data_IF_259510773303
#
_entry.id   IF_259510773303
#
_cell.length_a   1.000
_cell.length_b   1.000
_cell.length_c   1.000
_cell.angle_alpha   90.00
_cell.angle_beta   90.00
_cell.angle_gamma   90.00
#
_symmetry.space_group_name_H-M   'P 1'
#
loop_
_entity.id
_entity.type
_entity.pdbx_description
1 polymer ?
#
# COMPACT_ATOMS: atom_id res chain seq x y z
N UNK A 1 2.08 -13.48 -3.76
CA UNK A 1 3.36 -13.67 -4.82
C UNK A 1 3.23 -14.44 -6.12
N UNK A 2 3.27 -15.87 -5.75
CA UNK A 2 3.36 -16.80 -6.88
C UNK A 2 1.84 -16.47 -8.07
N UNK A 3 1.02 -16.50 -7.02
CA UNK A 3 -0.16 -16.31 -7.60
C UNK A 3 -0.48 -15.17 -9.14
N UNK A 4 0.69 -13.80 -8.90
CA UNK A 4 0.72 -12.74 -9.20
C UNK A 4 1.35 -12.75 -10.41
N UNK A 5 2.72 -13.82 -9.97
CA UNK A 5 4.07 -13.91 -10.80
C UNK A 5 2.82 -14.95 -12.18
N UNK A 6 2.10 -15.57 -11.87
CA UNK A 6 0.94 -16.57 -12.68
C UNK A 6 0.17 -15.35 -13.75
N UNK A 7 -0.12 -14.35 -13.34
CA UNK A 7 -0.89 -13.71 -13.91
C UNK A 7 -0.10 -12.34 -14.99
N UNK A 8 1.00 -12.65 -14.69
CA UNK A 8 1.44 -12.11 -15.58
C UNK A 8 1.98 -12.33 -17.32
N UNK A 9 1.06 -11.11 -18.59
CA UNK A 9 1.50 -11.77 -19.58
C UNK A 9 2.76 -11.87 -20.17
N UNK A 10 3.10 -12.88 -20.69
CA UNK A 10 4.02 -13.21 -21.64
C UNK A 10 4.49 -13.18 -22.58
N UNK A 11 2.93 -12.34 -23.30
CA UNK A 11 3.54 -11.63 -24.52
C UNK A 11 3.61 -10.11 -24.38
N UNK A 12 3.49 -9.38 -23.17
CA UNK A 12 3.99 -7.84 -22.81
C UNK A 12 5.81 -8.05 -23.06
N UNK A 13 5.99 -7.31 -23.67
CA UNK A 13 6.93 -6.90 -24.05
C UNK A 13 8.39 -6.76 -22.54
N UNK A 14 7.73 -5.95 -21.69
CA UNK A 14 8.31 -5.86 -20.50
C UNK A 14 8.70 -7.34 -19.61
N UNK A 15 7.41 -8.02 -20.03
CA UNK A 15 7.94 -9.35 -19.44
C UNK A 15 8.81 -10.31 -19.87
N UNK A 16 8.73 -10.16 -21.23
CA UNK A 16 9.44 -11.06 -22.00
C UNK A 16 11.03 -10.87 -21.95
N UNK A 17 11.76 -9.41 -21.70
CA UNK A 17 12.87 -9.37 -21.32
C UNK A 17 13.45 -9.95 -20.06
N UNK A 18 12.73 -10.51 -19.04
CA UNK A 18 12.64 -11.14 -17.63
C UNK A 18 12.08 -12.47 -17.78
N UNK A 19 11.42 -12.74 -19.17
CA UNK A 19 11.41 -14.43 -18.96
C UNK A 19 11.65 -15.35 -18.12
N UNK A 20 13.08 -15.62 -18.35
CA UNK A 20 13.81 -16.89 -17.67
C UNK A 20 13.41 -16.42 -15.96
N UNK A 21 13.71 -15.21 -15.60
CA UNK A 21 13.30 -15.20 -14.10
C UNK A 21 11.90 -15.63 -13.73
N UNK A 22 10.86 -15.26 -14.88
CA UNK A 22 9.05 -15.51 -14.85
C UNK A 22 8.82 -17.01 -14.48
N UNK A 23 9.63 -17.50 -15.29
CA UNK A 23 9.37 -19.30 -15.22
C UNK A 23 9.99 -19.94 -13.82
N UNK A 24 11.02 -19.10 -13.65
CA UNK A 24 12.10 -19.70 -12.75
C UNK A 24 11.14 -19.97 -11.15
N UNK A 25 10.28 -18.31 -10.95
CA UNK A 25 9.89 -18.10 -9.47
C UNK A 25 7.94 -18.02 -9.72
N UNK A 26 7.66 -18.86 -10.89
CA UNK A 26 6.67 -19.24 -11.41
C UNK A 26 6.59 -20.55 -10.76
N UNK A 27 7.27 -21.59 -10.53
CA UNK A 27 7.21 -22.73 -9.88
C UNK A 27 7.32 -22.67 -8.27
N UNK A 28 6.55 -23.16 -7.89
CA UNK A 28 6.23 -22.94 -6.25
C UNK A 28 7.67 -23.53 -5.48
N UNK A 29 7.91 -24.75 -6.25
CA UNK A 29 9.20 -25.23 -5.07
C UNK A 29 10.34 -24.05 -5.12
N UNK A 30 10.67 -23.22 -6.25
CA UNK A 30 11.38 -22.34 -6.11
C UNK A 30 11.65 -21.01 -4.79
N UNK A 31 10.40 -21.21 -4.14
CA UNK A 31 10.04 -20.41 -3.15
C UNK A 31 10.80 -21.40 -1.85
N UNK A 32 10.63 -22.20 -1.21
CA UNK A 32 10.55 -23.28 -0.08
C UNK A 32 12.39 -22.84 -0.10
N UNK A 33 12.73 -22.53 -0.62
CA UNK A 33 14.24 -21.86 0.14
C UNK A 33 14.99 -20.88 -0.93
N UNK A 34 14.40 -19.72 -0.83
CA UNK A 34 15.33 -18.53 -1.33
C UNK A 34 16.54 -18.34 -0.55
N UNK A 35 17.17 -18.24 -2.14
CA UNK A 35 18.84 -17.82 -1.30
C UNK A 35 19.08 -16.32 -1.69
N UNK A 36 20.05 -15.51 -0.87
CA UNK A 36 19.93 -14.14 -1.30
C UNK A 36 20.45 -13.79 -2.79
N UNK A 37 20.91 -14.29 -3.52
CA UNK A 37 20.98 -14.25 -4.78
C UNK A 37 19.61 -14.34 -5.74
N UNK A 38 18.88 -15.07 -5.23
CA UNK A 38 17.02 -15.06 -5.40
C UNK A 38 16.71 -14.36 -4.90
N UNK A 39 16.66 -13.63 -3.68
CA UNK A 39 16.02 -12.74 -3.52
C UNK A 39 16.44 -11.12 -4.11
N UNK A 40 17.63 -11.13 -4.80
CA UNK A 40 18.37 -9.74 -5.53
C UNK A 40 17.50 -10.50 -6.94
N UNK A 41 17.18 -11.28 -7.60
CA UNK A 41 16.41 -11.60 -8.58
C UNK A 41 15.18 -11.57 -8.42
N UNK A 42 14.76 -11.55 -7.48
CA UNK A 42 13.29 -11.12 -7.61
C UNK A 42 12.72 -10.06 -7.66
N UNK A 43 13.59 -8.97 -6.83
CA UNK A 43 13.75 -7.45 -6.66
C UNK A 43 14.24 -7.02 -8.24
N UNK A 44 15.21 -7.52 -8.82
CA UNK A 44 15.58 -6.47 -9.82
C UNK A 44 14.46 -6.90 -11.03
N UNK A 45 14.75 -8.14 -11.22
CA UNK A 45 13.17 -8.70 -11.99
C UNK A 45 12.05 -8.86 -12.17
N UNK A 46 11.23 -9.05 -10.88
CA UNK A 46 10.18 -9.73 -10.86
C UNK A 46 8.95 -8.41 -9.87
N UNK A 47 10.15 -7.76 -9.08
CA UNK A 47 9.33 -6.71 -8.62
C UNK A 47 8.70 -5.26 -9.40
N UNK A 48 9.24 -5.15 -10.66
CA UNK A 48 8.70 -4.46 -11.14
C UNK A 48 7.83 -4.18 -12.26
N UNK A 49 8.02 -5.66 -12.34
CA UNK A 49 6.64 -6.56 -13.00
C UNK A 49 5.84 -6.23 -12.64
N UNK A 50 5.08 -7.15 -11.50
CA UNK A 50 4.02 -7.23 -10.62
C UNK A 50 3.32 -5.57 -10.35
N UNK A 51 2.53 -5.23 -10.90
CA UNK A 51 1.52 -4.38 -10.52
C UNK A 51 1.42 -4.19 -9.23
N UNK A 52 1.64 -3.50 -8.64
CA UNK A 52 1.12 -3.70 -6.97
C UNK A 52 -0.38 -3.79 -6.72
N UNK A 53 -0.45 -4.55 -5.57
CA UNK A 53 -2.16 -4.75 -5.37
C UNK A 53 -2.65 -3.35 -5.04
N UNK A 54 -3.87 -3.26 -5.51
CA UNK A 54 -4.52 -1.96 -5.81
C UNK A 54 -5.14 -1.93 -4.10
N UNK A 55 -4.27 -2.08 -3.22
CA UNK A 55 -4.59 -1.83 -1.78
C UNK A 55 -4.12 -0.62 -1.95
N UNK A 56 -5.12 0.73 -1.19
CA UNK A 56 -4.65 1.89 -1.42
C UNK A 56 -4.21 1.76 0.40
N UNK A 57 -2.85 1.72 0.57
CA UNK A 57 -1.78 1.84 1.66
C UNK A 57 -2.11 3.33 2.08
N UNK A 58 -2.37 4.21 1.06
CA UNK A 58 -2.79 5.58 2.29
C UNK A 58 -3.97 4.86 2.88
N UNK A 59 -5.19 4.75 2.53
CA UNK A 59 -5.88 4.29 3.50
C UNK A 59 -5.94 3.21 4.81
N UNK A 60 -4.83 2.44 4.45
CA UNK A 60 -4.13 1.48 5.27
C UNK A 60 -3.53 2.36 6.13
N UNK A 61 -2.83 3.12 6.05
CA UNK A 61 -1.81 4.49 7.05
C UNK A 61 -2.79 4.90 7.68
N UNK A 62 -3.69 5.51 7.32
CA UNK A 62 -4.90 6.50 7.91
C UNK A 62 -5.79 5.54 8.92
N UNK A 63 -6.13 4.54 8.52
CA UNK A 63 -6.67 3.33 9.32
C UNK A 63 -5.49 3.32 10.50
N UNK A 64 -4.18 2.87 10.23
CA UNK A 64 -2.99 2.75 11.74
C UNK A 64 -3.31 3.79 12.23
N UNK A 65 -3.20 5.12 11.47
CA UNK A 65 -2.85 6.28 12.18
C UNK A 65 -4.26 6.58 13.38
N UNK A 66 -5.44 6.21 13.02
CA UNK A 66 -6.83 6.30 13.78
C UNK A 66 -6.40 5.38 15.00
N UNK A 67 -6.13 4.13 14.71
CA UNK A 67 -6.32 3.20 15.40
C UNK A 67 -4.81 3.65 16.59
N UNK A 68 -4.10 4.03 15.93
CA UNK A 68 -3.06 4.81 17.12
C UNK A 68 -3.77 5.25 18.40
N UNK A 69 -4.36 6.60 17.92
CA UNK A 69 -5.31 7.35 18.49
C UNK A 69 -6.14 7.07 19.97
N UNK A 70 -6.97 5.69 19.37
CA UNK A 70 -7.99 4.88 20.20
C UNK A 70 -7.37 4.72 20.91
N UNK A 71 -5.72 3.49 20.90
CA UNK A 71 -4.86 2.65 21.40
C UNK A 71 -4.72 3.83 22.56
N UNK A 72 -3.81 4.60 22.14
CA UNK A 72 -3.14 5.70 23.58
C UNK A 72 -4.39 6.47 24.13
N UNK A 73 -5.25 6.62 23.84
CA UNK A 73 -6.70 7.14 24.63
C UNK A 73 -7.35 6.18 25.62
N UNK A 74 -7.36 4.71 25.64
CA UNK A 74 -7.41 3.66 26.23
C UNK A 74 -6.33 3.26 27.28
N UNK A 75 -5.17 3.70 26.64
CA UNK A 75 -4.08 3.48 27.65
C UNK A 75 -3.71 4.30 28.29
N UNK A 76 -4.49 5.81 28.42
CA UNK A 76 -4.17 6.77 29.07
C UNK A 76 -2.64 7.47 28.68
N UNK A 77 -2.40 7.18 27.38
CA UNK A 77 -0.50 7.67 26.82
C UNK A 77 -1.48 9.11 25.86
N UNK A 78 0.00 9.92 25.82
CA UNK A 78 -0.15 10.78 24.65
C UNK A 78 -0.32 10.48 23.58
N UNK A 79 -1.62 10.87 22.82
CA UNK A 79 -1.28 10.84 21.47
C UNK A 79 -1.50 12.20 20.54
N UNK A 80 -0.91 12.98 21.12
CA UNK A 80 -0.54 14.73 20.61
C UNK A 80 -0.64 14.47 19.28
N UNK A 81 0.61 14.29 18.55
CA UNK A 81 1.25 13.90 17.74
C UNK A 81 0.14 13.32 16.45
N UNK A 82 -0.13 11.83 16.50
CA UNK A 82 -1.33 11.48 15.55
C UNK A 82 -2.05 12.27 15.56
N UNK A 83 -3.03 12.74 16.56
CA UNK A 83 -3.89 13.46 16.92
C UNK A 83 -3.87 14.77 15.94
N UNK A 84 -2.87 15.94 15.85
CA UNK A 84 -2.12 16.86 15.19
C UNK A 84 -2.27 16.37 13.67
N UNK A 85 -2.15 14.89 13.23
CA UNK A 85 -1.50 14.57 12.03
C UNK A 85 -2.87 14.14 11.23
N UNK A 86 -3.87 14.22 11.84
CA UNK A 86 -5.50 13.96 11.92
C UNK A 86 -6.06 15.79 11.44
N UNK A 87 -6.02 16.37 12.28
CA UNK A 87 -6.10 17.40 12.40
C UNK A 87 -5.89 18.05 11.01
N UNK A 88 -4.65 17.85 10.33
CA UNK A 88 -3.97 18.59 9.19
C UNK A 88 -4.32 17.92 8.43
N UNK A 89 -4.65 16.53 8.04
CA UNK A 89 -5.75 16.35 6.81
C UNK A 89 -6.86 16.58 7.09
N UNK A 90 -7.52 17.16 7.84
CA UNK A 90 -9.22 17.38 8.12
C UNK A 90 -9.28 19.10 7.67
N UNK A 91 -7.75 19.81 8.00
CA UNK A 91 -7.54 20.84 7.27
C UNK A 91 -7.50 21.15 5.97
N UNK A 92 -6.71 20.20 4.98
CA UNK A 92 -6.55 19.95 4.05
C UNK A 92 -7.68 19.75 3.41
N UNK A 93 -8.53 18.36 3.77
CA UNK A 93 -9.83 18.59 3.95
C UNK A 93 -11.17 19.36 2.70
N UNK A 94 -11.08 20.67 3.81
CA UNK A 94 -11.73 21.38 4.24
C UNK A 94 -11.39 22.33 3.07
N UNK A 95 -10.29 22.86 2.16
CA UNK A 95 -10.05 23.53 1.02
C UNK A 95 -10.16 22.58 -0.18
N UNK A 96 -10.97 21.42 -0.36
CA UNK A 96 -11.29 20.50 -1.56
C UNK A 96 -12.93 20.41 -1.24
N UNK A 97 -13.72 21.10 -0.95
CA UNK A 97 -15.38 21.27 -0.77
C UNK A 97 -15.73 20.93 -2.19
N UNK A 98 -15.33 20.85 -3.62
CA UNK A 98 -15.46 20.71 -4.82
C UNK A 98 -15.25 19.60 -5.38
N UNK A 99 -14.97 18.38 -4.14
CA UNK A 99 -14.68 16.96 -4.27
C UNK A 99 -16.20 16.18 -3.62
N UNK A 100 -17.45 15.56 -4.60
CA UNK A 100 -18.76 15.53 -4.17
C UNK A 100 -18.36 14.75 -2.88
N UNK A 101 -17.32 13.96 -2.47
CA UNK A 101 -17.33 12.83 -1.13
C UNK A 101 -17.00 13.97 0.22
N UNK A 102 -16.16 14.89 -0.27
CA UNK A 102 -15.81 15.92 0.54
C UNK A 102 -16.65 16.85 0.84
N UNK A 103 -17.72 16.76 -0.15
CA UNK A 103 -18.93 18.66 0.40
C UNK A 103 -19.78 17.14 0.87
N UNK A 104 -20.11 15.77 0.58
CA UNK A 104 -21.37 15.20 1.52
C UNK A 104 -20.54 15.23 2.83
N UNK A 105 -19.92 15.12 3.43
CA UNK A 105 -19.17 15.24 4.36
C UNK A 105 -18.71 16.42 5.44
N UNK A 106 -18.89 17.65 4.47
CA UNK A 106 -18.54 19.29 5.01
C UNK A 106 -19.07 19.66 6.64
N UNK A 107 -20.02 19.42 6.86
CA UNK A 107 -19.98 19.46 8.27
C UNK A 107 -19.21 18.70 9.16
N UNK A 108 -18.85 18.04 9.06
CA UNK A 108 -17.94 16.85 9.87
C UNK A 108 -16.69 17.10 9.81
N UNK A 109 -16.02 17.83 8.57
CA UNK A 109 -14.86 18.65 7.70
C UNK A 109 -14.32 19.96 8.38
N UNK A 110 -15.32 20.43 8.72
CA UNK A 110 -15.42 22.71 9.05
C UNK A 110 -15.34 22.08 10.59
N UNK A 111 -15.89 21.41 11.53
CA UNK A 111 -15.84 20.80 12.97
C UNK A 111 -14.65 21.27 14.04
N UNK A 112 -13.74 20.75 12.75
CA UNK A 112 -12.07 21.03 13.31
C UNK A 112 -11.80 22.26 14.35
#
# INVERSE_FOLDING_TARGET
MVAEIHRLNEENFRVRQHIPYVHKFQNRKAWNCLTAMDVNEIKEHLAPLIVPLNDDELAKRFDLLMYTVELAKLQTKNATKPIRSVIRTTEALSKLGSIPQVQEQKYIVEKV
#
